data_IF_909364058523
#
_entry.id   IF_909364058523
#
_cell.length_a   1.000
_cell.length_b   1.000
_cell.length_c   1.000
_cell.angle_alpha   90.00
_cell.angle_beta   90.00
_cell.angle_gamma   90.00
#
_symmetry.space_group_name_H-M   'P 1'
#
loop_
_entity.id
_entity.type
_entity.pdbx_description
1 polymer ?
#
# COMPACT_ATOMS: atom_id res chain seq x y z
N UNK A 1 7.19 13.40 17.49
CA UNK A 1 6.21 13.03 15.93
C UNK A 1 5.65 13.94 15.59
N UNK A 2 6.16 13.88 14.13
CA UNK A 2 5.38 15.23 13.18
C UNK A 2 4.13 14.50 12.97
N UNK A 3 3.12 15.15 12.50
CA UNK A 3 1.55 14.85 12.12
C UNK A 3 1.59 14.23 11.31
N UNK A 4 0.80 13.25 11.30
CA UNK A 4 0.30 12.14 10.61
C UNK A 4 -0.23 12.95 9.06
N UNK A 5 0.42 11.75 7.97
CA UNK A 5 0.38 12.14 6.66
C UNK A 5 -1.13 11.68 6.42
N UNK A 6 -2.03 12.82 5.93
CA UNK A 6 -3.28 12.68 5.85
C UNK A 6 -3.57 12.66 4.57
N UNK A 7 -4.32 11.14 3.93
CA UNK A 7 -4.86 11.26 2.50
C UNK A 7 -6.24 10.89 2.31
N UNK A 8 -6.43 11.66 1.33
CA UNK A 8 -8.22 12.24 1.03
C UNK A 8 -8.23 11.56 -0.50
N UNK A 9 -9.34 10.40 -0.10
CA UNK A 9 -9.79 9.18 -0.94
C UNK A 9 -10.97 10.36 -1.91
N UNK A 10 -10.91 10.26 -2.96
CA UNK A 10 -12.22 11.34 -3.37
C UNK A 10 -12.93 10.04 -4.34
N UNK A 11 -14.43 10.61 -4.79
CA UNK A 11 -15.28 9.77 -5.79
C UNK A 11 -16.13 10.94 -6.28
N UNK A 12 -15.36 11.30 -7.95
CA UNK A 12 -15.84 12.46 -8.09
C UNK A 12 -15.00 13.48 -7.44
N UNK A 13 -16.27 14.46 -6.90
CA UNK A 13 -16.27 15.87 -6.58
C UNK A 13 -16.33 15.62 -4.83
N UNK A 14 -16.39 14.53 -4.57
CA UNK A 14 -16.78 14.20 -3.22
C UNK A 14 -16.09 13.40 -2.21
N UNK A 15 -15.05 13.79 -0.92
CA UNK A 15 -15.04 13.16 -0.11
C UNK A 15 -15.21 11.83 0.06
N UNK A 16 -14.77 10.51 -0.30
CA UNK A 16 -15.32 9.12 -0.23
C UNK A 16 -14.43 8.82 1.43
N UNK A 17 -13.36 9.20 1.70
CA UNK A 17 -12.76 8.69 2.80
C UNK A 17 -11.67 9.53 2.71
N UNK A 18 -11.26 9.34 4.40
CA UNK A 18 -9.66 10.02 4.77
C UNK A 18 -8.93 9.42 5.63
N UNK A 19 -7.84 9.31 5.65
CA UNK A 19 -6.71 7.80 5.96
C UNK A 19 -5.39 8.82 6.76
N UNK A 20 -4.96 8.36 7.81
CA UNK A 20 -4.12 8.63 8.06
C UNK A 20 -3.02 7.77 8.05
N UNK A 21 -2.01 7.69 7.47
CA UNK A 21 -0.99 7.10 6.81
C UNK A 21 0.61 6.97 7.18
N UNK A 22 1.38 6.16 7.23
CA UNK A 22 2.68 5.87 6.89
C UNK A 22 2.99 5.44 5.88
N UNK A 23 3.87 6.17 5.04
CA UNK A 23 4.18 5.50 3.99
C UNK A 23 6.19 5.85 3.48
N UNK A 24 6.22 4.51 2.82
CA UNK A 24 7.65 4.66 2.17
C UNK A 24 7.56 4.83 0.55
N UNK A 25 8.77 4.93 0.01
CA UNK A 25 8.98 4.94 -1.00
C UNK A 25 10.28 4.00 -1.63
N UNK A 26 10.14 3.17 -2.48
CA UNK A 26 11.33 2.23 -2.30
C UNK A 26 11.88 2.30 -4.37
N UNK A 27 13.05 2.02 -4.14
CA UNK A 27 13.63 2.30 -5.62
C UNK A 27 13.54 0.80 -6.59
N UNK A 28 13.92 0.39 -7.42
CA UNK A 28 13.44 -1.16 -8.08
C UNK A 28 14.68 -1.61 -7.10
N UNK A 29 15.71 -1.36 -6.80
CA UNK A 29 16.93 -2.51 -5.75
C UNK A 29 16.37 -2.37 -4.22
N UNK A 30 14.99 -2.14 -4.32
CA UNK A 30 14.07 -2.13 -2.94
C UNK A 30 15.12 -1.13 -1.73
N UNK A 31 15.70 -0.24 -2.35
CA UNK A 31 16.43 0.77 -1.52
C UNK A 31 15.39 1.75 -1.05
N UNK A 32 15.05 2.43 0.27
CA UNK A 32 14.36 3.44 0.80
C UNK A 32 14.79 4.69 0.55
N UNK A 33 14.21 5.51 -0.57
CA UNK A 33 14.42 6.56 -0.55
C UNK A 33 13.73 7.33 -0.09
N UNK A 34 12.61 7.89 0.82
CA UNK A 34 11.83 8.42 1.94
C UNK A 34 10.80 7.88 2.00
N UNK A 35 10.30 7.98 3.43
CA UNK A 35 9.35 7.93 3.93
C UNK A 35 8.62 8.76 5.33
N UNK A 36 7.32 8.34 5.31
CA UNK A 36 6.77 9.72 6.49
C UNK A 36 6.08 8.55 6.84
N UNK A 37 6.68 9.23 8.69
CA UNK A 37 5.62 8.08 9.95
C UNK A 37 6.75 6.94 10.26
N UNK A 38 6.07 5.77 10.65
CA UNK A 38 7.19 4.72 11.03
C UNK A 38 7.22 3.46 9.77
N UNK A 39 8.59 3.82 8.84
CA UNK A 39 8.70 2.59 7.54
C UNK A 39 8.44 1.15 8.37
N UNK A 40 9.34 0.97 9.84
CA UNK A 40 9.38 -0.28 10.12
C UNK A 40 8.06 -1.40 10.96
N UNK A 41 6.78 0.06 10.97
CA UNK A 41 6.07 -0.55 11.97
C UNK A 41 5.21 -2.14 10.85
N UNK A 42 5.16 -3.37 11.83
CA UNK A 42 4.39 -4.17 10.99
C UNK A 42 3.11 -4.29 11.04
N UNK A 43 2.69 -4.53 9.84
CA UNK A 43 0.93 -4.41 9.54
C UNK A 43 1.06 -5.54 9.28
N UNK A 44 -0.69 -5.75 8.98
CA UNK A 44 -1.54 -7.02 7.73
C UNK A 44 -1.16 -6.81 6.31
N UNK A 45 -0.81 -7.15 5.32
CA UNK A 45 -1.07 -6.69 4.36
C UNK A 45 -2.48 -6.70 3.91
N UNK A 46 -3.58 -7.52 4.15
CA UNK A 46 -5.01 -7.37 3.85
C UNK A 46 -5.10 -7.85 2.44
N UNK A 47 -6.05 -7.35 1.58
CA UNK A 47 -6.28 -7.39 0.13
C UNK A 47 -5.51 -7.12 -0.56
N UNK A 48 -4.05 -6.01 -0.21
CA UNK A 48 -3.09 -5.77 -0.59
C UNK A 48 -1.93 -6.94 -0.77
N UNK A 49 -1.82 -8.20 -0.40
CA UNK A 49 -1.45 -9.28 -0.77
C UNK A 49 -2.03 -9.69 -1.73
N UNK A 50 -3.38 -9.15 -2.94
CA UNK A 50 -3.52 -10.17 -3.77
C UNK A 50 -2.77 -10.38 -4.89
N UNK A 51 -1.67 -9.44 -5.47
CA UNK A 51 -0.76 -9.95 -6.58
C UNK A 51 0.05 -10.98 -6.71
N UNK A 52 0.17 -11.22 -5.02
CA UNK A 52 1.14 -12.24 -4.57
C UNK A 52 0.07 -13.65 -4.83
N UNK A 53 -0.70 -13.63 -3.99
CA UNK A 53 -1.84 -14.77 -4.23
C UNK A 53 -2.36 -14.81 -5.62
N UNK A 54 -1.86 -13.84 -6.55
CA UNK A 54 -2.68 -13.87 -7.96
C UNK A 54 -1.58 -15.15 -8.72
N UNK A 55 -0.19 -15.13 -8.23
CA UNK A 55 0.87 -15.92 -8.84
C UNK A 55 0.49 -17.39 -9.06
N UNK A 56 0.08 -18.40 -7.90
CA UNK A 56 0.10 -19.24 -8.53
C UNK A 56 -1.33 -19.67 -8.91
N UNK A 57 -2.22 -18.88 -8.91
CA UNK A 57 -3.74 -19.04 -9.78
C UNK A 57 -3.07 -18.45 -11.04
N UNK A 58 -2.45 -17.90 -11.24
CA UNK A 58 -1.69 -17.70 -12.66
C UNK A 58 -0.82 -19.25 -13.56
N UNK A 59 -0.07 -19.42 -12.39
CA UNK A 59 0.84 -20.12 -12.85
C UNK A 59 0.45 -21.64 -12.62
N UNK A 60 -0.99 -21.81 -12.28
CA UNK A 60 -1.28 -23.11 -12.15
C UNK A 60 -2.59 -23.46 -13.40
N UNK A 61 -2.57 -22.00 -14.06
CA UNK A 61 -3.68 -22.08 -15.46
C UNK A 61 -4.87 -22.04 -14.40
N UNK A 62 -4.65 -21.38 -13.30
CA UNK A 62 -6.66 -21.65 -12.86
C UNK A 62 -7.40 -20.06 -13.31
N UNK A 63 -6.54 -19.31 -13.75
CA UNK A 63 -7.42 -17.73 -14.23
C UNK A 63 -7.68 -18.14 -16.08
N UNK A 64 -7.22 -19.18 -16.67
CA UNK A 64 -7.89 -19.29 -17.63
C UNK A 64 -9.44 -19.83 -18.48
#
# INVERSE_FOLDING_TARGET
>A
MDAPLVVEVRRGPHPESRHEVDVVVVDGDLQVQEFHGEPDRPVLPRSAAKPIQAIPLIESGAAA
#
